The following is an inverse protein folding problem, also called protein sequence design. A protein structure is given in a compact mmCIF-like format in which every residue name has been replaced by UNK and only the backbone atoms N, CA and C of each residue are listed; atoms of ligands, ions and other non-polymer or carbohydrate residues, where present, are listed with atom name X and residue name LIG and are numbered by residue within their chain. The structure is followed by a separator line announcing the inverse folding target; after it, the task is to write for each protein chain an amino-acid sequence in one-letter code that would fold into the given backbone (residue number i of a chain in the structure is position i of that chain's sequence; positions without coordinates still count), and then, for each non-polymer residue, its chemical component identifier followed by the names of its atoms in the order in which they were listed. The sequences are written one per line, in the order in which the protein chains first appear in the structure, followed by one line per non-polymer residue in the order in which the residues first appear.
data_IF_997887843527
#
_entry.id   IF_997887843527
#
_cell.length_a   1.000
_cell.length_b   1.000
_cell.length_c   1.000
_cell.angle_alpha   90.00
_cell.angle_beta   90.00
_cell.angle_gamma   90.00
#
_symmetry.space_group_name_H-M   'P 1'
#
loop_
_entity.id
_entity.type
_entity.pdbx_description
1 polymer ?
#
# COMPACT_ATOMS: atom_id res chain seq x y z
N UNK A 1 37.47 2.05 3.48
CA UNK A 1 36.16 1.93 2.95
C UNK A 1 36.24 0.86 2.18
N UNK A 2 35.18 0.21 1.89
CA UNK A 2 35.32 -1.32 1.02
C UNK A 2 35.33 -0.09 -0.94
N UNK A 3 35.77 -1.10 -1.96
CA UNK A 3 35.68 -0.19 -3.10
C UNK A 3 34.40 0.02 -3.75
N UNK A 4 33.40 -1.07 -3.52
CA UNK A 4 32.05 -0.92 -3.95
C UNK A 4 31.85 0.47 -3.03
N UNK A 5 32.16 0.59 -1.94
CA UNK A 5 31.34 2.02 -1.20
C UNK A 5 31.62 3.57 -1.63
N UNK A 6 32.93 3.19 -2.18
CA UNK A 6 33.47 4.31 -3.15
C UNK A 6 32.77 4.67 -4.08
N UNK A 7 32.76 3.27 -5.43
CA UNK A 7 31.93 3.48 -6.29
C UNK A 7 30.44 3.56 -6.37
N UNK A 8 30.01 3.41 -5.56
CA UNK A 8 28.48 3.82 -5.10
C UNK A 8 28.19 5.26 -4.65
N UNK A 9 29.31 5.36 -3.84
CA UNK A 9 29.48 7.44 -3.72
C UNK A 9 29.91 8.14 -4.96
N UNK A 10 30.38 7.76 -5.69
CA UNK A 10 31.08 8.04 -7.16
C UNK A 10 29.47 8.21 -7.96
N UNK A 11 29.33 7.34 -8.15
CA UNK A 11 27.89 7.24 -8.86
C UNK A 11 27.11 7.90 -8.49
N UNK A 12 26.28 8.12 -6.96
CA UNK A 12 25.43 8.60 -6.98
C UNK A 12 25.70 10.49 -6.83
N UNK A 13 27.45 10.75 -6.21
CA UNK A 13 27.70 12.08 -6.92
C UNK A 13 27.18 12.21 -8.25
N UNK A 14 27.73 11.55 -9.31
CA UNK A 14 27.60 11.89 -10.86
C UNK A 14 26.40 11.97 -11.31
N UNK A 15 25.42 11.11 -10.57
CA UNK A 15 23.84 10.97 -10.66
C UNK A 15 23.81 12.48 -10.42
N UNK A 16 23.79 12.54 -9.35
CA UNK A 16 23.61 14.05 -8.64
C UNK A 16 23.70 15.69 -9.21
N UNK A 17 24.88 15.22 -9.79
CA UNK A 17 25.22 16.61 -10.41
C UNK A 17 25.24 16.66 -11.79
N UNK A 18 24.87 15.33 -12.47
CA UNK A 18 24.04 15.21 -13.95
C UNK A 18 22.66 15.56 -14.08
N UNK A 19 21.96 15.53 -12.78
CA UNK A 19 20.52 16.43 -12.29
C UNK A 19 20.50 17.70 -12.58
N UNK A 20 21.58 18.02 -11.67
CA UNK A 20 21.64 19.40 -11.38
C UNK A 20 22.23 20.43 -12.71
N UNK A 21 22.99 19.63 -13.26
CA UNK A 21 23.52 20.42 -14.67
C UNK A 21 22.51 20.29 -15.65
N UNK A 22 21.31 19.39 -16.01
CA UNK A 22 20.92 19.31 -17.20
C UNK A 22 19.79 19.22 -16.57
N UNK A 23 19.39 19.64 -15.36
CA UNK A 23 17.91 20.82 -14.73
C UNK A 23 17.80 21.40 -15.85
N UNK A 24 17.36 21.91 -16.93
CA UNK A 24 16.93 23.01 -17.77
C UNK A 24 15.46 23.65 -16.66
N UNK A 25 15.70 24.65 -16.12
CA UNK A 25 14.77 25.47 -15.33
C UNK A 25 13.60 25.52 -16.68
N UNK A 26 12.24 25.27 -16.28
CA UNK A 26 10.93 25.21 -16.95
C UNK A 26 10.26 26.28 -15.63
N UNK A 27 10.75 27.65 -16.65
CA UNK A 27 9.41 28.77 -16.35
C UNK A 27 7.88 28.03 -16.31
N UNK A 28 7.32 28.21 -15.35
CA UNK A 28 5.46 27.76 -14.98
C UNK A 28 5.18 28.43 -14.01
N UNK A 29 3.87 29.08 -14.22
CA UNK A 29 3.09 29.65 -13.16
C UNK A 29 2.01 29.02 -12.63
N UNK A 30 2.58 28.86 -11.23
CA UNK A 30 1.55 28.17 -10.43
C UNK A 30 0.82 29.30 -9.89
N UNK A 31 -0.47 29.19 -10.03
CA UNK A 31 -1.54 30.14 -9.56
C UNK A 31 -1.48 31.45 -10.28
N UNK A 32 -0.41 31.68 -11.15
CA UNK A 32 -0.54 33.25 -11.60
C UNK A 32 0.90 33.73 -11.15
N UNK A 33 1.83 32.69 -10.46
CA UNK A 33 3.43 33.55 -10.14
C UNK A 33 4.13 32.49 -11.20
N UNK A 34 4.96 33.07 -11.51
CA UNK A 34 5.93 32.74 -11.93
C UNK A 34 6.77 32.02 -10.89
N UNK A 35 7.24 30.42 -11.08
CA UNK A 35 8.18 29.74 -10.70
C UNK A 35 8.91 28.88 -11.60
N UNK A 36 10.35 28.81 -11.10
CA UNK A 36 11.46 28.55 -11.90
C UNK A 36 11.93 27.15 -11.37
N UNK A 37 11.73 25.95 -11.63
CA UNK A 37 11.71 24.43 -10.86
C UNK A 37 12.23 23.84 -11.74
N UNK A 38 13.31 23.17 -11.65
CA UNK A 38 13.85 21.72 -12.70
C UNK A 38 12.33 20.69 -13.08
N UNK A 39 12.42 20.93 -14.36
CA UNK A 39 11.04 19.58 -14.97
C UNK A 39 10.86 18.38 -14.17
N UNK A 40 11.86 17.62 -13.57
CA UNK A 40 11.48 16.50 -12.89
C UNK A 40 11.04 16.77 -11.41
N UNK A 41 11.16 18.03 -10.69
CA UNK A 41 10.23 18.27 -9.52
C UNK A 41 8.45 18.14 -9.91
N UNK A 42 8.43 19.04 -11.19
CA UNK A 42 7.34 19.13 -11.62
C UNK A 42 6.42 17.57 -11.69
N UNK A 43 7.09 17.05 -12.85
CA UNK A 43 6.93 15.28 -13.35
C UNK A 43 6.41 14.61 -11.79
N UNK A 44 7.50 14.61 -10.77
CA UNK A 44 7.40 13.94 -9.70
C UNK A 44 6.20 14.10 -9.15
N UNK A 45 5.95 15.77 -8.62
CA UNK A 45 4.76 16.24 -8.70
C UNK A 45 3.50 15.68 -8.56
N UNK A 46 3.20 15.84 -10.30
CA UNK A 46 2.14 15.41 -11.04
C UNK A 46 2.09 13.92 -10.41
N UNK A 47 2.59 12.87 -10.70
CA UNK A 47 2.69 11.63 -10.46
C UNK A 47 2.48 11.37 -8.74
N UNK A 48 3.12 12.34 -7.59
CA UNK A 48 2.51 12.00 -6.42
C UNK A 48 1.09 12.42 -6.35
N UNK A 49 0.70 13.37 -7.14
CA UNK A 49 -0.79 14.14 -6.66
C UNK A 49 -1.80 12.45 -7.48
N UNK A 50 -1.48 12.40 -9.15
CA UNK A 50 -1.98 11.41 -9.54
C UNK A 50 -2.69 9.97 -9.06
N UNK A 51 -1.14 9.63 -8.07
CA UNK A 51 -1.16 8.50 -7.56
C UNK A 51 -2.00 8.49 -6.22
N UNK A 52 -2.03 9.59 -5.50
CA UNK A 52 -2.81 10.27 -3.89
C UNK A 52 -4.49 9.98 -4.62
N UNK A 53 -4.70 10.81 -5.35
CA UNK A 53 -6.59 10.73 -6.12
C UNK A 53 -6.80 9.08 -6.68
N UNK A 54 -5.98 9.10 -7.93
CA UNK A 54 -6.32 7.56 -7.74
C UNK A 54 -6.37 6.72 -6.72
N UNK A 55 -5.80 6.37 -5.84
CA UNK A 55 -5.65 5.72 -4.77
C UNK A 55 -7.24 5.71 -3.80
N UNK A 56 -7.14 7.08 -3.86
CA UNK A 56 -8.31 7.85 -2.88
C UNK A 56 -9.91 7.26 -3.31
N UNK A 57 -10.01 7.74 -4.67
CA UNK A 57 -11.10 7.18 -5.88
C UNK A 57 -10.81 5.48 -5.88
N UNK A 58 -9.92 4.89 -6.15
CA UNK A 58 -10.52 3.34 -5.50
C UNK A 58 -10.57 2.91 -4.46
N UNK A 59 -10.35 3.38 -3.34
CA UNK A 59 -10.44 3.11 -1.74
C UNK A 59 -12.05 3.61 -1.55
N UNK A 60 -12.88 5.20 -2.70
CA UNK A 60 -14.04 5.41 -2.47
C UNK A 60 -15.05 4.49 -2.89
N UNK A 61 -14.70 3.97 -4.17
CA UNK A 61 -15.23 2.66 -4.96
C UNK A 61 -15.36 0.98 -4.33
N UNK A 62 -14.73 0.84 -3.68
CA UNK A 62 -14.59 -0.39 -2.71
C UNK A 62 -16.11 -1.06 -2.12
N UNK A 63 -17.00 -1.22 -2.73
CA UNK A 63 -18.06 -1.75 -1.78
C UNK A 63 -17.44 -2.67 -0.84
N UNK A 64 -17.86 -3.23 0.26
CA UNK A 64 -17.21 -4.06 1.09
C UNK A 64 -18.37 -5.41 1.09
N UNK A 65 -17.94 -6.39 0.03
CA UNK A 65 -18.22 -7.85 -0.32
C UNK A 65 -19.20 -8.52 1.34
N UNK A 66 -20.30 -8.70 1.24
CA UNK A 66 -20.96 -9.10 2.49
C UNK A 66 -19.99 -9.58 3.01
N UNK A 67 -19.61 -9.89 4.59
CA UNK A 67 -18.72 -10.92 5.62
C UNK A 67 -19.58 -11.99 5.01
N UNK A 68 -19.00 -13.52 4.86
CA UNK A 68 -19.75 -14.81 4.88
C UNK A 68 -20.53 -15.04 6.28
N UNK A 69 -21.36 -15.20 6.70
CA UNK A 69 -22.03 -15.29 7.81
C UNK A 69 -21.01 -16.61 8.59
N UNK A 70 -19.89 -16.61 8.89
CA UNK A 70 -19.32 -17.36 9.90
C UNK A 70 -20.47 -17.75 11.28
N UNK A 71 -21.05 -18.33 11.22
CA UNK A 71 -22.14 -18.29 12.36
C UNK A 71 -22.72 -20.16 12.29
N UNK A 72 -22.44 -21.05 11.86
CA UNK A 72 -22.35 -22.38 12.56
C UNK A 72 -21.59 -23.31 13.66
N UNK A 73 -21.92 -22.41 14.93
CA UNK A 73 -21.23 -23.24 15.93
C UNK A 73 -21.78 -24.88 16.16
N UNK A 74 -20.64 -25.87 15.60
CA UNK A 74 -21.05 -27.44 15.76
C UNK A 74 -20.29 -27.35 16.96
N UNK A 75 -20.92 -26.58 18.67
CA UNK A 75 -20.00 -27.36 19.51
C UNK A 75 -20.39 -28.82 19.59
N UNK A 76 -19.59 -30.06 20.05
CA UNK A 76 -19.74 -31.27 20.37
C UNK A 76 -20.69 -31.30 21.59
N UNK A 77 -22.02 -31.90 21.39
CA UNK A 77 -22.57 -32.06 22.28
C UNK A 77 -22.08 -33.34 23.09
N UNK A 78 -20.91 -33.09 24.12
CA UNK A 78 -20.83 -34.48 25.18
C UNK A 78 -22.01 -34.10 26.28
N UNK A 79 -22.72 -35.41 26.93
CA UNK A 79 -23.65 -35.71 28.37
C UNK A 79 -24.32 -34.97 27.98
N UNK A 80 -25.41 -36.23 28.54
CA UNK A 80 -25.88 -36.81 29.57
C UNK A 80 -26.32 -38.56 29.88
N UNK A 81 -25.51 -38.79 30.83
CA UNK A 81 -25.40 -40.30 31.35
C UNK A 81 -27.20 -40.43 31.54
N UNK A 82 -27.49 -41.89 31.62
CA UNK A 82 -28.20 -42.49 32.50
C UNK A 82 -28.49 -44.03 32.46
N UNK A 83 -27.94 -45.09 32.48
CA UNK A 83 -28.57 -46.47 32.56
C UNK A 83 -28.92 -46.94 34.31
N UNK A 84 -30.02 -48.13 34.38
CA UNK A 84 -30.79 -48.87 33.82
C UNK A 84 -32.24 -48.85 34.58
N UNK A 85 -33.42 -49.61 34.46
CA UNK A 85 -33.55 -50.98 34.70
C UNK A 85 -33.71 -51.99 34.26
N UNK A 86 -33.89 -53.26 34.47
CA UNK A 86 -35.33 -54.36 34.33
C UNK A 86 -35.18 -55.12 32.92
N UNK A 87 -35.02 -56.10 32.75
CA UNK A 87 -35.30 -57.59 31.98
C UNK A 87 -36.59 -57.79 32.76
N UNK A 88 -38.10 -58.31 32.55
CA UNK A 88 -37.74 -59.34 31.92
C UNK A 88 -38.55 -60.37 30.96
N UNK A 89 -38.71 -61.40 30.54
CA UNK A 89 -39.18 -62.29 30.25
C UNK A 89 -39.27 -63.05 28.55
N UNK A 90 -39.42 -64.14 28.94
CA UNK A 90 -39.38 -65.26 27.77
C UNK A 90 -38.85 -65.68 26.20
#
# INVERSE_FOLDING_TARGET
MKVKQIVILVLVGLVIVLMIQNSVLVKFHLLFWPVYAPLFFLVLGILAVGLIVGFLAAKAGRKTPPKPVSGREEKPAAATKTGPPTDPEK
#
